data_IF_935641783208
#
_entry.id   IF_935641783208
#
_cell.length_a   1.000
_cell.length_b   1.000
_cell.length_c   1.000
_cell.angle_alpha   90.00
_cell.angle_beta   90.00
_cell.angle_gamma   90.00
#
_symmetry.space_group_name_H-M   'P 1'
#
loop_
_entity.id
_entity.type
_entity.pdbx_description
1 polymer ?
#
# COMPACT_ATOMS: atom_id res chain seq x y z
N UNK A 1 16.04 -1.89 -6.97
CA UNK A 1 15.59 -2.41 -5.70
C UNK A 1 16.40 -3.67 -5.00
N UNK A 2 17.07 -3.43 -4.04
CA UNK A 2 17.53 -4.41 -3.25
C UNK A 2 16.62 -5.59 -2.37
N UNK A 3 17.38 -6.55 -2.61
CA UNK A 3 16.37 -7.54 -1.51
C UNK A 3 16.19 -7.45 -0.28
N UNK A 4 17.90 -6.72 0.44
CA UNK A 4 17.79 -6.20 1.38
C UNK A 4 16.56 -5.47 2.44
N UNK A 5 16.69 -4.41 1.03
CA UNK A 5 14.89 -3.25 1.88
C UNK A 5 13.77 -4.05 1.60
N UNK A 6 13.56 -5.01 0.51
CA UNK A 6 12.64 -5.91 1.29
C UNK A 6 12.25 -6.34 2.07
N UNK A 7 13.54 -7.38 2.51
CA UNK A 7 13.73 -8.06 4.00
C UNK A 7 13.39 -6.71 5.34
N UNK A 8 14.02 -5.20 4.90
CA UNK A 8 13.73 -4.60 6.33
C UNK A 8 12.64 -3.81 6.30
N UNK A 9 11.63 -3.82 5.09
CA UNK A 9 10.05 -3.85 4.95
C UNK A 9 9.43 -4.75 5.44
N UNK A 10 9.90 -6.34 5.95
CA UNK A 10 9.16 -6.91 6.21
C UNK A 10 9.19 -7.40 7.58
N UNK A 11 10.42 -7.37 8.20
CA UNK A 11 10.70 -7.18 9.69
C UNK A 11 9.68 -6.04 10.49
N UNK A 12 9.31 -5.32 9.91
CA UNK A 12 9.08 -3.65 10.50
C UNK A 12 7.54 -4.19 11.47
N UNK A 13 7.56 -3.59 12.33
CA UNK A 13 6.06 -3.70 13.03
C UNK A 13 5.38 -2.81 12.28
N UNK A 14 3.48 -3.53 11.98
CA UNK A 14 2.49 -3.37 11.72
C UNK A 14 2.33 -1.78 11.05
N UNK A 15 2.41 -1.12 12.50
CA UNK A 15 2.49 0.21 12.30
C UNK A 15 3.56 1.10 11.14
N UNK A 16 4.55 0.61 11.06
CA UNK A 16 5.61 0.91 10.42
C UNK A 16 5.49 -0.01 9.07
N UNK A 17 5.13 -0.53 8.75
CA UNK A 17 5.28 -0.98 7.69
C UNK A 17 5.19 -0.44 6.44
N UNK A 18 4.34 0.68 6.26
CA UNK A 18 3.69 1.80 5.46
C UNK A 18 4.99 2.75 5.15
N UNK A 19 5.26 3.17 6.39
CA UNK A 19 6.43 4.36 5.85
C UNK A 19 7.65 3.74 5.39
N UNK A 20 8.01 2.12 5.87
CA UNK A 20 9.00 1.75 5.49
C UNK A 20 9.03 1.14 4.07
N UNK A 21 7.94 1.08 3.31
CA UNK A 21 7.89 0.49 1.88
C UNK A 21 7.81 1.42 1.44
N UNK A 22 7.43 2.83 2.05
CA UNK A 22 7.62 4.29 1.20
C UNK A 22 8.94 4.71 0.32
N UNK A 23 9.88 4.49 1.78
CA UNK A 23 11.12 4.56 1.73
C UNK A 23 11.72 3.81 0.93
N UNK A 24 11.79 2.27 1.06
CA UNK A 24 12.19 1.50 0.28
C UNK A 24 11.65 2.01 -1.51
N UNK A 25 10.53 2.65 -1.76
CA UNK A 25 10.66 2.44 -3.27
C UNK A 25 11.04 4.23 -3.47
N UNK A 26 11.08 5.11 -2.63
CA UNK A 26 11.26 6.29 -3.02
C UNK A 26 12.73 6.60 -4.03
N UNK A 27 13.70 5.74 -3.44
CA UNK A 27 15.35 6.37 -4.33
C UNK A 27 14.70 5.62 -5.98
N UNK A 28 14.07 4.60 -6.37
CA UNK A 28 13.36 4.10 -7.47
C UNK A 28 12.28 4.91 -8.16
N UNK A 29 10.90 5.45 -7.70
CA UNK A 29 10.35 6.01 -7.78
C UNK A 29 10.11 7.14 -6.50
N UNK A 30 10.52 8.00 -7.01
CA UNK A 30 10.48 9.38 -5.97
C UNK A 30 8.53 10.17 -6.17
N UNK A 31 7.99 9.95 -5.02
CA UNK A 31 6.81 9.94 -4.08
C UNK A 31 6.69 11.09 -3.03
N UNK A 32 5.66 11.79 -2.66
CA UNK A 32 5.73 12.59 -1.70
C UNK A 32 4.41 11.93 -0.26
N UNK A 33 3.68 11.41 -0.96
CA UNK A 33 3.17 10.45 -0.33
C UNK A 33 2.61 9.11 -1.10
N UNK A 34 2.35 7.94 0.34
CA UNK A 34 1.61 6.75 0.16
C UNK A 34 0.30 6.55 0.58
N UNK A 35 -0.35 6.11 -0.53
CA UNK A 35 -2.10 5.22 0.68
C UNK A 35 -1.92 4.42 0.13
N UNK A 36 -2.66 3.30 1.03
CA UNK A 36 -2.74 2.19 0.97
C UNK A 36 -4.17 1.32 1.06
N UNK A 37 -4.89 1.26 0.14
CA UNK A 37 -6.50 0.45 0.37
C UNK A 37 -6.58 -0.96 0.32
N UNK A 38 -6.35 -1.26 1.60
CA UNK A 38 -6.13 -3.14 1.82
C UNK A 38 -7.59 -3.64 2.14
N UNK A 39 -8.06 -5.05 1.87
CA UNK A 39 -9.40 -5.44 1.28
C UNK A 39 -9.35 -6.40 3.10
N UNK A 40 -8.38 -6.40 3.66
CA UNK A 40 -8.24 -7.41 4.52
C UNK A 40 -8.36 -7.09 6.02
N UNK A 41 -8.78 -5.94 6.01
CA UNK A 41 -8.79 -5.05 7.34
C UNK A 41 -9.93 -4.30 7.38
N UNK A 42 -11.29 -4.99 7.71
CA UNK A 42 -13.09 -4.43 8.43
C UNK A 42 -12.90 -2.89 8.93
N UNK A 43 -11.99 -2.75 10.16
CA UNK A 43 -12.10 -1.53 10.63
C UNK A 43 -11.01 -0.26 10.42
N UNK A 44 -10.10 -0.69 9.57
CA UNK A 44 -8.80 0.44 8.96
C UNK A 44 -8.64 0.10 7.29
N UNK A 45 -8.97 -0.42 6.75
CA UNK A 45 -8.74 -0.67 5.26
C UNK A 45 -7.31 0.41 4.49
N UNK A 46 -7.77 1.26 5.19
CA UNK A 46 -7.03 2.73 4.50
C UNK A 46 -6.24 2.86 5.33
N UNK A 47 -5.18 3.33 5.02
CA UNK A 47 -3.74 4.10 5.60
C UNK A 47 -2.74 5.10 5.22
N UNK A 48 -2.22 6.05 4.95
CA UNK A 48 -1.72 7.40 4.61
C UNK A 48 -0.20 7.25 4.99
N UNK A 49 0.65 7.68 4.25
CA UNK A 49 2.21 8.17 4.94
C UNK A 49 2.82 9.26 3.70
N UNK A 50 3.17 10.60 4.61
CA UNK A 50 3.81 11.58 3.90
C UNK A 50 2.96 12.51 3.73
N UNK A 51 2.93 13.58 2.93
CA UNK A 51 2.07 14.66 2.92
C UNK A 51 1.20 14.98 1.06
N UNK A 52 -0.01 14.68 1.02
CA UNK A 52 -0.62 14.41 0.08
C UNK A 52 -0.41 16.18 -0.32
N UNK A 53 -0.23 16.54 -1.46
CA UNK A 53 -0.76 18.21 -2.37
C UNK A 53 -1.88 18.17 -2.41
N UNK A 54 -2.14 19.76 -1.88
CA UNK A 54 -3.26 19.83 -1.98
C UNK A 54 -3.32 20.99 -0.50
N UNK A 55 -4.80 21.99 -0.32
CA UNK A 55 -4.44 23.14 0.46
C UNK A 55 -3.85 22.37 2.18
N UNK A 56 -3.51 23.05 2.53
CA UNK A 56 -2.99 22.94 4.19
C UNK A 56 -4.00 21.97 4.68
N UNK A 57 -4.27 20.56 5.16
CA UNK A 57 -4.65 19.79 6.16
C UNK A 57 -5.88 19.35 4.97
N UNK A 58 -5.56 19.15 3.93
CA UNK A 58 -6.54 17.97 3.11
C UNK A 58 -5.75 16.75 3.34
N UNK A 59 -6.61 15.84 3.23
CA UNK A 59 -6.43 14.60 3.55
C UNK A 59 -7.15 13.48 2.33
N UNK A 60 -5.82 12.63 2.12
CA UNK A 60 -6.33 11.59 0.87
C UNK A 60 -7.57 10.87 1.08
N UNK A 61 -8.40 10.36 0.71
CA UNK A 61 -9.63 9.60 0.89
C UNK A 61 -9.70 8.27 0.48
N UNK A 62 -10.39 7.67 1.27
CA UNK A 62 -10.92 6.13 0.91
C UNK A 62 -11.29 5.89 -0.81
N UNK A 63 -12.15 6.75 -1.10
CA UNK A 63 -12.88 7.19 -2.32
C UNK A 63 -12.21 7.58 -3.27
N UNK A 64 -11.26 8.18 -2.82
CA UNK A 64 -10.36 8.71 -4.27
C UNK A 64 -9.30 7.36 -4.20
N UNK A 65 -9.01 6.64 -3.72
CA UNK A 65 -8.19 5.52 -3.74
C UNK A 65 -9.17 4.40 -4.84
N UNK A 66 -10.57 4.22 -4.00
CA UNK A 66 -11.58 3.26 -4.68
C UNK A 66 -11.46 3.67 -6.22
N UNK A 67 -11.84 4.82 -6.54
CA UNK A 67 -11.68 5.19 -8.07
C UNK A 67 -10.64 5.12 -8.97
N UNK A 68 -9.31 4.53 -8.32
CA UNK A 68 -8.29 3.90 -9.00
C UNK A 68 -8.26 2.50 -9.39
N UNK A 69 -9.07 1.76 -8.28
CA UNK A 69 -8.82 0.43 -8.05
C UNK A 69 -9.44 -0.38 -9.84
N UNK A 70 -10.08 -0.06 -10.58
CA UNK A 70 -10.20 -0.99 -11.72
C UNK A 70 -9.42 -0.79 -12.76
N UNK A 71 -9.34 0.38 -13.47
CA UNK A 71 -8.05 0.75 -13.80
C UNK A 71 -6.40 0.00 -12.97
N UNK A 72 -6.04 0.12 -12.45
CA UNK A 72 -5.20 -0.51 -11.36
C UNK A 72 -5.37 -1.91 -11.68
N UNK A 73 -6.46 -2.54 -11.09
CA UNK A 73 -6.64 -4.54 -11.60
C UNK A 73 -6.71 -4.81 -13.28
N UNK A 74 -7.24 -3.62 -13.98
CA UNK A 74 -7.19 -4.86 -15.11
C UNK A 74 -5.80 -5.27 -15.77
N UNK A 75 -4.73 -4.13 -15.58
CA UNK A 75 -3.15 -3.91 -15.91
C UNK A 75 -2.26 -4.14 -14.54
N UNK A 76 -3.06 -4.55 -13.30
CA UNK A 76 -1.77 -4.75 -12.41
C UNK A 76 -1.17 -3.53 -11.99
N UNK A 77 -1.07 -2.41 -12.39
CA UNK A 77 -0.98 -0.84 -12.36
C UNK A 77 -1.42 0.20 -13.46
N UNK A 78 -1.86 1.28 -12.67
CA UNK A 78 -1.89 2.72 -13.65
C UNK A 78 -1.12 3.67 -13.05
N UNK A 79 -0.63 4.27 -13.74
CA UNK A 79 -0.36 5.59 -14.10
C UNK A 79 -0.79 6.94 -15.00
N UNK A 80 -1.18 7.97 -14.38
CA UNK A 80 -1.46 8.82 -14.52
C UNK A 80 -1.80 9.99 -13.90
N UNK A 81 -2.79 11.00 -13.94
CA UNK A 81 -3.56 12.24 -13.46
C UNK A 81 -4.68 11.56 -12.57
N UNK A 82 -4.69 12.13 -10.98
CA UNK A 82 -5.90 11.59 -10.66
C UNK A 82 -5.84 12.91 -9.24
N UNK A 83 -7.44 12.57 -9.14
CA UNK A 83 -7.54 13.75 -8.15
C UNK A 83 -7.43 12.61 -6.68
N UNK A 84 -6.25 13.29 -6.01
CA UNK A 84 -5.63 13.32 -4.37
C UNK A 84 -5.83 14.14 -3.69
N UNK A 85 -6.01 14.11 -2.38
CA UNK A 85 -6.23 15.07 -1.41
C UNK A 85 -6.42 16.29 -2.44
N UNK A 86 -7.48 16.13 -2.63
CA UNK A 86 -8.52 17.20 -2.95
C UNK A 86 -7.81 18.58 -4.03
N UNK A 87 -6.35 17.55 -5.06
CA UNK A 87 -5.69 18.19 -6.11
C UNK A 87 -5.67 17.53 -7.09
N UNK A 88 -5.43 17.69 -8.59
CA UNK A 88 -5.02 16.95 -9.83
C UNK A 88 -3.60 16.56 -9.75
N UNK A 89 -3.44 15.49 -9.55
CA UNK A 89 -1.68 15.53 -8.89
C UNK A 89 -1.24 14.11 -10.07
N UNK A 90 0.03 13.98 -10.21
CA UNK A 90 1.01 12.42 -10.95
C UNK A 90 0.44 11.50 -10.15
N UNK A 91 -0.10 10.32 -10.12
CA UNK A 91 0.61 8.99 -9.54
C UNK A 91 0.16 8.08 -10.04
N UNK A 92 1.16 6.50 -9.09
CA UNK A 92 1.27 5.26 -9.58
C UNK A 92 0.37 4.64 -8.92
N UNK A 93 -0.77 3.91 -9.68
CA UNK A 93 -1.38 2.77 -8.48
C UNK A 93 -1.02 1.86 -8.92
N UNK A 94 -0.40 0.86 -7.76
CA UNK A 94 0.13 -1.10 -7.81
C UNK A 94 -1.30 -1.60 -7.13
N UNK A 95 -1.68 -2.39 -8.14
CA UNK A 95 -2.95 -3.14 -7.61
C UNK A 95 -2.15 -4.82 -7.22
N UNK A 96 -2.15 -5.72 -6.00
CA UNK A 96 -2.12 -6.27 -5.64
C UNK A 96 -3.15 -7.79 -5.68
N UNK A 97 -3.13 -8.82 -6.26
CA UNK A 97 -4.39 -9.99 -6.02
C UNK A 97 -3.52 -11.34 -5.11
N UNK A 98 -2.41 -10.68 -4.90
CA UNK A 98 -1.82 -11.76 -3.77
C UNK A 98 -2.76 -12.58 -2.55
N UNK A 99 -4.50 -11.65 -2.40
CA UNK A 99 -5.17 -12.33 -1.92
C UNK A 99 -6.26 -12.14 -2.19
N UNK A 100 -7.44 -12.93 -2.12
CA UNK A 100 -8.66 -13.37 -2.52
C UNK A 100 -9.59 -11.68 -2.26
N UNK A 101 -9.22 -10.83 -2.04
CA UNK A 101 -9.39 -9.43 -1.53
C UNK A 101 -8.92 -8.29 -1.98
N UNK A 102 -8.08 -8.47 -2.60
CA UNK A 102 -6.75 -7.79 -3.16
C UNK A 102 -6.24 -6.61 -2.33
N UNK A 103 -5.41 -5.90 -3.00
CA UNK A 103 -4.64 -5.19 -2.03
C UNK A 103 -4.18 -3.58 -3.09
N UNK A 104 -4.47 -2.34 -2.38
CA UNK A 104 -4.25 -0.88 -3.82
C UNK A 104 -3.08 0.01 -2.59
N UNK A 105 -2.14 0.10 -3.76
CA UNK A 105 -0.94 1.32 -3.31
C UNK A 105 -0.94 2.06 -4.21
N UNK A 106 -1.24 3.43 -3.52
CA UNK A 106 -1.10 4.31 -4.67
C UNK A 106 0.16 5.56 -3.82
N UNK A 107 1.08 5.64 -4.98
CA UNK A 107 2.02 6.76 -4.82
C UNK A 107 1.57 8.00 -5.62
N UNK A 108 1.90 9.05 -4.73
CA UNK A 108 1.60 10.53 -5.41
C UNK A 108 2.75 10.88 -5.75
N UNK A 109 3.29 10.92 -6.72
CA UNK A 109 4.23 11.57 -7.41
C UNK A 109 4.44 12.97 -7.69
N UNK A 110 6.06 12.92 -7.82
CA UNK A 110 6.55 14.14 -7.68
C UNK A 110 6.44 14.91 -9.19
N UNK A 111 6.52 13.97 -10.27
CA UNK A 111 6.82 14.00 -11.64
C UNK A 111 6.06 13.48 -12.52
N UNK A 112 5.44 13.80 -13.64
CA UNK A 112 4.80 12.91 -14.43
C UNK A 112 5.51 11.94 -15.58
N UNK A 113 6.82 12.01 -15.15
CA UNK A 113 7.17 11.04 -16.09
C UNK A 113 7.40 9.86 -15.77
N UNK A 114 6.95 8.68 -17.02
CA UNK A 114 6.04 7.19 -16.45
C UNK A 114 7.83 6.69 -16.18
N UNK A 115 7.16 5.74 -15.03
CA UNK A 115 8.08 5.13 -14.19
C UNK A 115 8.55 4.22 -15.22
N UNK A 116 9.42 3.58 -15.60
CA UNK A 116 10.26 2.56 -16.34
C UNK A 116 9.14 0.80 -15.85
N UNK A 117 9.33 0.41 -17.11
CA UNK A 117 8.93 -0.78 -16.48
C UNK A 117 9.17 -2.26 -16.09
N UNK A 118 10.88 -2.08 -15.67
CA UNK A 118 11.31 -2.76 -15.04
C UNK A 118 11.48 -2.26 -13.20
N UNK A 119 11.07 -0.87 -13.11
CA UNK A 119 10.92 -0.39 -11.70
C UNK A 119 9.67 -0.67 -11.46
N UNK A 120 8.84 -0.75 -12.25
CA UNK A 120 7.12 -1.02 -11.99
C UNK A 120 6.91 -2.39 -11.78
N UNK A 121 7.86 -2.86 -12.32
CA UNK A 121 7.65 -4.65 -12.22
C UNK A 121 7.79 -5.12 -10.08
N UNK A 122 9.61 -4.42 -10.37
CA UNK A 122 9.92 -4.23 -9.00
C UNK A 122 8.98 -3.98 -7.79
N UNK A 123 8.30 -2.86 -7.93
CA UNK A 123 7.69 -2.38 -6.96
C UNK A 123 6.36 -3.47 -6.41
N UNK A 124 5.83 -3.93 -7.98
CA UNK A 124 4.34 -4.48 -7.70
C UNK A 124 4.93 -5.97 -6.93
N UNK A 125 6.34 -6.70 -7.08
CA UNK A 125 6.60 -7.70 -6.51
C UNK A 125 6.52 -7.59 -4.89
N UNK A 126 7.35 -6.32 -4.65
CA UNK A 126 7.14 -5.51 -3.42
C UNK A 126 5.99 -5.42 -2.84
N UNK A 127 5.18 -4.78 -3.28
CA UNK A 127 4.01 -4.86 -3.07
C UNK A 127 2.81 -6.56 -2.70
N UNK A 128 3.30 -6.93 -3.65
CA UNK A 128 2.71 -8.36 -3.60
C UNK A 128 3.02 -9.16 -1.93
N UNK A 129 4.78 -8.61 -1.96
CA UNK A 129 5.24 -9.48 -1.23
C UNK A 129 4.76 -8.84 0.45
N UNK A 130 4.40 -7.45 0.56
CA UNK A 130 3.86 -6.76 2.26
C UNK A 130 2.24 -7.68 2.10
N UNK A 131 1.53 -7.91 0.66
CA UNK A 131 -0.04 -7.61 1.11
C UNK A 131 -0.04 -9.65 1.39
N UNK A 132 0.62 -10.10 0.66
CA UNK A 132 0.49 -11.73 1.01
C UNK A 132 1.14 -11.64 2.65
N UNK A 133 2.34 -11.22 3.44
CA UNK A 133 2.75 -11.29 4.32
C UNK A 133 1.78 -10.75 5.65
N UNK A 134 1.27 -9.60 5.29
CA UNK A 134 0.11 -9.01 6.12
C UNK A 134 -1.20 -9.88 6.05
N UNK A 135 -1.93 -10.44 5.02
CA UNK A 135 -2.64 -11.27 4.87
C UNK A 135 -2.32 -12.74 5.61
N UNK A 136 -1.05 -13.47 5.86
CA UNK A 136 -0.58 -14.73 6.55
C UNK A 136 -0.76 -14.01 7.83
N UNK A 137 -0.11 -13.04 8.39
CA UNK A 137 -0.29 -12.79 10.03
C UNK A 137 -1.26 -12.23 10.48
N UNK A 138 -2.32 -11.67 9.85
CA UNK A 138 -3.89 -11.92 10.20
C UNK A 138 -4.62 -13.12 10.43
N UNK A 139 -4.34 -14.14 9.55
CA UNK A 139 -4.74 -15.37 9.58
C UNK A 139 -3.71 -16.06 10.71
N UNK A 140 -2.69 -16.19 10.61
CA UNK A 140 -1.82 -16.73 11.66
C UNK A 140 -2.15 -16.43 13.15
N UNK A 141 -2.64 -15.07 13.05
CA UNK A 141 -2.20 -14.82 14.81
C UNK A 141 -3.78 -14.92 15.52
N UNK A 142 -4.34 -15.48 14.99
CA UNK A 142 -5.87 -15.58 15.42
C UNK A 142 -6.06 -17.06 16.33
N UNK A 143 -5.48 -18.19 16.71
CA UNK A 143 -5.34 -19.22 17.14
C UNK A 143 -4.90 -19.18 18.66
N UNK A 144 -3.62 -18.54 18.73
CA UNK A 144 -3.41 -18.72 20.08
C UNK A 144 -3.70 -18.14 21.47
N UNK A 145 -3.97 -17.01 21.13
CA UNK A 145 -4.22 -15.92 21.97
C UNK A 145 -6.14 -16.10 22.25
N UNK A 146 -7.10 -16.65 21.22
CA UNK A 146 -7.84 -16.85 21.63
C UNK A 146 -8.47 -18.38 22.07
N UNK A 147 -7.45 -19.26 21.65
CA UNK A 147 -7.63 -20.42 22.90
C UNK A 147 -6.89 -20.21 24.38
N UNK A 148 -5.79 -19.46 24.65
CA UNK A 148 -5.56 -18.79 26.10
C UNK A 148 -6.69 -18.21 26.82
N UNK A 149 -7.47 -17.36 25.52
CA UNK A 149 -8.27 -16.50 26.21
C UNK A 149 -9.67 -17.37 26.73
N UNK A 150 -9.72 -18.47 26.06
CA UNK A 150 -10.79 -19.34 26.27
C UNK A 150 -10.33 -20.41 27.09
N UNK A 151 -9.54 -20.84 27.53
CA UNK A 151 -9.07 -21.93 28.55
C UNK A 151 -9.08 -20.59 30.04
N UNK A 152 -8.78 -19.52 29.93
CA UNK A 152 -8.68 -19.01 31.22
C UNK A 152 -10.23 -18.29 32.08
N UNK A 153 -11.37 -19.06 30.76
CA UNK A 153 -12.83 -18.26 30.79
C UNK A 153 -13.46 -19.50 31.19
N UNK A 154 -12.84 -20.88 31.82
CA UNK A 154 -13.33 -21.94 31.97
C UNK A 154 -13.08 -22.18 33.59
#
# INVERSE_FOLDING_TARGET
MDLTAAVDVIRAPLGDLLPRLSAALFDTIPHRAVAELSGNCPHSPFKTHGHPSGDPGAAITTTELAALSPAARAEGSWQGRARIGGADVPVLALYSDATARGALLVLVRTEETPVPAAALATARVLWDLVTAHRDRMATEAAPGVLAQSRAAAA
#
